data_IF_605373250273
#
_entry.id   IF_605373250273
#
_cell.length_a   1.000
_cell.length_b   1.000
_cell.length_c   1.000
_cell.angle_alpha   90.00
_cell.angle_beta   90.00
_cell.angle_gamma   90.00
#
_symmetry.space_group_name_H-M   'P 1'
#
loop_
_entity.id
_entity.type
_entity.pdbx_description
1 polymer ?
#
# COMPACT_ATOMS: atom_id res chain seq x y z
N UNK A 1 -4.34 -18.14 -25.15
CA UNK A 1 -4.69 -18.04 -23.82
C UNK A 1 -5.39 -16.75 -23.45
N UNK A 2 -6.81 -16.11 -24.09
CA UNK A 2 -7.84 -14.72 -24.11
C UNK A 2 -7.64 -14.22 -22.83
N UNK A 3 -7.24 -13.03 -22.67
CA UNK A 3 -7.43 -12.53 -21.28
C UNK A 3 -8.74 -11.46 -22.33
N UNK A 4 -9.80 -11.69 -20.87
CA UNK A 4 -11.14 -10.77 -21.53
C UNK A 4 -10.98 -9.19 -21.26
N UNK A 5 -11.59 -8.28 -21.83
CA UNK A 5 -11.37 -6.74 -21.69
C UNK A 5 -12.24 -6.80 -20.54
N UNK A 6 -11.38 -6.18 -19.06
CA UNK A 6 -11.96 -5.77 -17.83
C UNK A 6 -12.82 -4.58 -18.57
N UNK A 7 -14.23 -4.77 -17.87
CA UNK A 7 -14.94 -3.45 -18.05
C UNK A 7 -14.89 -2.64 -17.37
N UNK A 8 -14.72 -1.33 -17.20
CA UNK A 8 -14.47 -0.36 -16.46
C UNK A 8 -15.44 -0.09 -15.88
N UNK A 9 -16.00 -0.89 -15.21
CA UNK A 9 -17.37 -0.33 -14.20
C UNK A 9 -16.73 1.02 -13.03
N UNK A 10 -17.69 1.85 -13.24
CA UNK A 10 -17.26 3.03 -11.98
C UNK A 10 -17.74 2.46 -10.56
N UNK A 11 -17.04 2.08 -10.40
CA UNK A 11 -17.40 1.57 -8.47
C UNK A 11 -16.67 2.31 -7.62
N UNK A 12 -17.28 3.17 -7.27
CA UNK A 12 -16.88 4.22 -6.08
C UNK A 12 -16.36 3.40 -5.03
N UNK A 13 -15.34 2.48 -4.95
CA UNK A 13 -14.89 1.96 -3.63
C UNK A 13 -14.64 3.20 -2.94
N UNK A 14 -15.11 3.30 -1.53
CA UNK A 14 -14.90 3.87 -0.73
C UNK A 14 -13.65 3.25 0.19
N UNK A 15 -12.31 3.42 -0.20
CA UNK A 15 -11.39 2.46 0.60
C UNK A 15 -11.58 3.47 2.28
N UNK A 16 -11.80 2.97 3.19
CA UNK A 16 -11.40 3.56 4.14
C UNK A 16 -10.34 3.36 4.75
N UNK A 17 -9.09 4.46 4.90
CA UNK A 17 -8.05 3.71 5.30
C UNK A 17 -8.21 3.40 6.78
N UNK A 18 -7.79 2.29 7.00
CA UNK A 18 -8.32 1.94 8.50
C UNK A 18 -7.04 1.72 9.49
N UNK A 19 -7.40 2.61 10.66
CA UNK A 19 -6.28 3.03 11.99
C UNK A 19 -6.82 1.98 12.48
N UNK A 20 -5.79 0.99 12.36
CA UNK A 20 -5.00 0.07 13.62
C UNK A 20 -4.97 0.26 14.76
N UNK A 21 -5.48 0.85 15.65
CA UNK A 21 -4.87 1.04 16.77
C UNK A 21 -3.74 -0.08 17.73
N UNK A 22 -2.98 0.12 18.18
CA UNK A 22 -2.29 -0.99 18.80
C UNK A 22 -3.02 -1.58 19.95
N UNK A 23 -2.72 -2.61 20.37
CA UNK A 23 -3.32 -3.58 21.34
C UNK A 23 -1.88 -2.96 22.66
N UNK A 24 -2.07 -2.27 23.68
CA UNK A 24 -1.26 -2.10 24.60
C UNK A 24 -0.56 -3.28 25.37
N UNK A 25 1.12 -3.96 25.24
CA UNK A 25 1.56 -4.20 26.16
C UNK A 25 3.04 -3.10 26.74
N UNK A 26 3.11 -2.66 27.70
CA UNK A 26 4.16 -2.14 28.46
C UNK A 26 5.26 -1.45 28.02
N UNK A 27 5.26 -0.53 27.73
CA UNK A 27 6.39 0.68 27.79
C UNK A 27 5.89 2.25 28.46
N UNK A 28 5.91 2.77 29.28
CA UNK A 28 5.99 4.26 29.69
C UNK A 28 6.01 5.11 28.30
N UNK A 29 4.99 4.89 27.40
CA UNK A 29 4.11 5.78 26.18
C UNK A 29 4.53 6.69 25.90
N UNK A 30 6.00 6.40 25.12
CA UNK A 30 5.74 7.00 23.33
C UNK A 30 5.11 5.66 22.85
N UNK A 31 3.75 6.56 22.51
CA UNK A 31 3.07 6.14 21.39
C UNK A 31 4.06 6.85 20.21
N UNK A 32 4.92 5.32 19.49
CA UNK A 32 5.75 5.54 18.29
C UNK A 32 4.42 5.13 17.14
N UNK A 33 3.37 5.88 16.69
CA UNK A 33 2.43 5.96 15.72
C UNK A 33 2.92 5.27 14.43
N UNK A 34 2.41 4.50 13.80
CA UNK A 34 2.81 4.31 12.68
C UNK A 34 2.14 3.96 11.37
N UNK A 35 2.18 4.01 10.17
CA UNK A 35 1.21 4.08 9.08
C UNK A 35 1.72 2.74 8.66
N UNK A 36 0.70 1.93 7.65
CA UNK A 36 0.42 1.25 6.79
C UNK A 36 0.26 1.22 5.62
N UNK A 37 1.36 1.88 4.52
CA UNK A 37 1.03 2.03 3.45
C UNK A 37 0.72 1.43 2.39
N UNK A 38 -0.29 1.22 1.68
CA UNK A 38 -0.78 0.20 0.54
C UNK A 38 -0.85 0.59 -0.58
N UNK A 39 -1.27 0.33 -1.68
CA UNK A 39 -0.72 -0.13 -3.35
C UNK A 39 -1.56 1.21 -3.88
N UNK A 40 -2.67 1.78 -3.18
CA UNK A 40 -3.67 3.06 -3.62
C UNK A 40 -2.49 4.28 -2.90
N UNK A 41 -2.20 4.41 -2.18
CA UNK A 41 -1.21 5.70 -1.29
C UNK A 41 0.18 5.71 -2.37
N UNK A 42 0.82 4.52 -2.60
CA UNK A 42 1.82 5.01 -3.69
C UNK A 42 1.28 4.86 -5.05
N UNK A 43 0.47 4.27 -5.87
CA UNK A 43 -0.05 5.00 -6.86
C UNK A 43 -0.47 6.49 -6.89
N UNK A 44 -1.01 7.04 -5.81
CA UNK A 44 -0.94 7.96 -5.40
C UNK A 44 0.16 9.00 -5.73
N UNK A 45 1.07 8.44 -5.01
CA UNK A 45 2.45 9.22 -4.94
C UNK A 45 3.23 9.07 -6.14
N UNK A 46 3.00 7.95 -7.10
CA UNK A 46 3.60 8.07 -8.23
C UNK A 46 3.41 8.18 -9.37
N UNK A 47 2.09 8.92 -9.54
CA UNK A 47 1.18 9.03 -10.49
C UNK A 47 1.03 10.50 -10.17
N UNK A 48 1.42 12.07 -10.69
CA UNK A 48 0.80 13.62 -9.87
C UNK A 48 -0.55 13.82 -10.74
N UNK A 49 -1.14 12.73 -11.37
CA UNK A 49 -2.47 12.98 -12.25
C UNK A 49 -3.16 12.11 -11.44
N UNK A 50 -2.82 11.47 -10.63
CA UNK A 50 -4.00 10.61 -9.81
C UNK A 50 -4.78 11.79 -8.63
N UNK A 51 -6.16 11.07 -8.76
CA UNK A 51 -7.26 12.01 -7.75
C UNK A 51 -6.39 12.41 -6.39
N UNK A 52 -5.87 11.28 -5.97
CA UNK A 52 -5.36 11.20 -4.50
C UNK A 52 -4.19 12.04 -3.95
N UNK A 53 -3.48 12.08 -5.44
CA UNK A 53 -2.11 12.65 -5.11
C UNK A 53 -1.71 13.81 -4.27
N UNK A 54 -2.39 14.59 -4.38
CA UNK A 54 -2.63 16.15 -3.49
C UNK A 54 -2.52 15.51 -1.76
N UNK A 55 -3.01 14.57 -1.39
CA UNK A 55 -3.63 14.51 -0.58
C UNK A 55 -2.67 13.15 0.41
N UNK A 56 -2.28 12.19 -0.56
CA UNK A 56 -1.10 11.81 -0.57
C UNK A 56 0.30 12.10 0.25
N UNK A 57 0.68 13.64 -0.75
CA UNK A 57 1.74 14.42 -0.19
C UNK A 57 1.58 15.08 0.81
N UNK A 58 0.14 15.86 1.41
CA UNK A 58 -0.08 16.48 2.50
C UNK A 58 0.19 15.36 3.85
N UNK A 59 -0.26 13.78 3.59
CA UNK A 59 0.20 12.69 4.44
C UNK A 59 1.45 12.81 4.88
N UNK A 60 2.75 13.02 4.26
CA UNK A 60 3.96 12.92 4.00
C UNK A 60 4.83 14.20 4.67
N UNK A 61 3.53 15.56 4.59
CA UNK A 61 4.42 16.46 4.90
C UNK A 61 4.39 17.13 6.66
N UNK A 62 3.12 16.20 6.98
CA UNK A 62 2.38 16.73 8.15
C UNK A 62 2.84 16.12 9.57
N UNK A 63 3.75 14.90 9.12
CA UNK A 63 4.07 13.51 10.35
C UNK A 63 5.11 12.75 10.24
N UNK A 64 6.26 14.08 10.63
CA UNK A 64 7.67 13.55 11.08
C UNK A 64 8.13 12.40 11.91
N UNK A 65 7.24 12.26 12.80
CA UNK A 65 7.14 11.42 14.35
C UNK A 65 6.69 10.13 13.94
N UNK A 66 6.20 9.62 12.54
CA UNK A 66 5.66 8.36 12.83
C UNK A 66 7.02 7.33 11.37
N UNK A 67 6.10 6.29 12.33
CA UNK A 67 7.45 5.23 11.19
C UNK A 67 6.39 4.71 9.92
N UNK A 68 7.06 4.99 8.90
CA UNK A 68 5.84 4.45 7.90
C UNK A 68 6.59 2.78 7.61
N UNK A 69 5.49 1.87 7.63
CA UNK A 69 5.68 0.55 6.81
C UNK A 69 4.94 0.30 5.64
N UNK A 70 5.40 -0.24 4.92
CA UNK A 70 4.94 -1.33 3.51
C UNK A 70 5.41 -2.84 3.47
N UNK A 71 4.72 -3.54 2.45
CA UNK A 71 5.18 -5.01 2.64
C UNK A 71 5.27 -4.99 1.32
N UNK A 72 6.56 -6.16 0.85
CA UNK A 72 6.88 -6.18 -0.82
C UNK A 72 5.50 -6.70 -1.58
N UNK A 73 4.50 -7.40 -1.04
CA UNK A 73 3.17 -7.45 -1.42
C UNK A 73 2.45 -6.38 -2.45
N UNK A 74 2.44 -5.15 -1.44
CA UNK A 74 2.29 -3.99 -2.20
C UNK A 74 2.98 -3.46 -3.09
N UNK A 75 4.46 -3.37 -2.64
CA UNK A 75 5.17 -3.34 -4.24
C UNK A 75 4.93 -3.88 -5.29
N UNK A 76 4.64 -5.27 -5.16
CA UNK A 76 4.11 -6.17 -6.34
C UNK A 76 3.16 -5.67 -7.21
N UNK A 77 2.12 -4.95 -6.58
CA UNK A 77 0.98 -5.08 -6.81
C UNK A 77 0.92 -3.42 -7.19
N UNK A 78 2.13 -2.52 -6.79
CA UNK A 78 2.33 -1.63 -7.35
C UNK A 78 2.61 -1.66 -9.12
N UNK A 79 4.10 -2.66 -9.09
CA UNK A 79 4.40 -2.66 -10.36
C UNK A 79 3.62 -3.30 -11.44
N UNK A 80 2.53 -3.94 -10.92
CA UNK A 80 1.63 -4.74 -11.54
C UNK A 80 0.91 -3.72 -11.76
N UNK A 81 0.33 -2.74 -11.34
CA UNK A 81 -0.64 -1.40 -11.63
C UNK A 81 0.29 -1.10 -12.91
N UNK A 82 1.04 -0.45 -12.96
CA UNK A 82 2.04 0.11 -13.74
C UNK A 82 2.57 -0.58 -15.21
N UNK A 83 2.35 -1.94 -15.09
CA UNK A 83 2.62 -2.91 -16.44
C UNK A 83 1.91 -2.30 -17.33
N UNK A 84 0.51 -2.22 -17.82
CA UNK A 84 -0.31 -1.75 -18.50
C UNK A 84 0.04 -0.11 -18.97
N UNK A 85 1.21 0.50 -18.63
CA UNK A 85 1.33 1.73 -18.96
C UNK A 85 2.61 1.79 -19.68
N UNK A 86 2.93 2.98 -20.45
CA UNK A 86 4.19 3.26 -20.98
C UNK A 86 5.10 3.41 -20.66
N UNK A 87 6.29 3.08 -21.12
CA UNK A 87 7.59 2.56 -21.43
C UNK A 87 8.16 3.32 -19.66
N UNK A 88 7.70 5.04 -19.72
CA UNK A 88 7.95 6.38 -19.00
C UNK A 88 7.58 6.13 -17.66
N UNK A 89 6.42 5.89 -17.32
CA UNK A 89 5.89 5.24 -16.27
C UNK A 89 6.21 3.84 -16.05
N UNK A 90 6.70 3.16 -16.57
CA UNK A 90 7.32 1.78 -15.72
C UNK A 90 8.28 2.50 -15.47
N UNK A 91 9.46 2.83 -16.11
CA UNK A 91 10.66 3.22 -15.27
C UNK A 91 10.44 4.56 -14.28
N UNK A 92 9.50 5.29 -14.19
CA UNK A 92 9.15 5.76 -13.13
C UNK A 92 8.60 5.11 -11.79
N UNK A 93 7.95 4.13 -11.94
CA UNK A 93 7.52 2.56 -10.81
C UNK A 93 9.08 2.52 -10.73
N UNK A 94 9.56 1.74 -11.24
CA UNK A 94 10.83 1.03 -10.72
C UNK A 94 11.65 2.28 -9.63
N UNK A 95 11.98 3.20 -10.09
CA UNK A 95 12.91 4.21 -9.67
C UNK A 95 12.17 4.60 -7.91
N UNK A 96 10.98 4.66 -7.75
CA UNK A 96 10.15 4.74 -6.78
C UNK A 96 10.14 3.51 -6.18
N UNK A 97 10.25 1.89 -6.29
CA UNK A 97 10.26 1.10 -5.95
C UNK A 97 11.67 1.08 -5.20
N UNK A 98 12.66 1.40 -6.37
CA UNK A 98 14.31 1.55 -5.49
C UNK A 98 14.17 2.28 -4.25
N UNK A 99 13.86 3.64 -4.78
CA UNK A 99 13.36 4.58 -3.32
C UNK A 99 13.31 4.33 -2.03
N UNK A 100 11.91 3.54 -2.51
CA UNK A 100 11.40 2.91 -1.43
C UNK A 100 12.02 1.97 -0.52
N UNK A 101 12.78 0.77 -1.33
CA UNK A 101 13.69 -0.08 -0.68
C UNK A 101 15.17 0.34 -0.10
N UNK A 102 15.63 1.60 -0.48
CA UNK A 102 16.69 2.33 0.28
C UNK A 102 16.56 3.05 1.13
N UNK A 103 15.36 3.58 1.47
CA UNK A 103 14.87 4.95 2.81
C UNK A 103 14.80 4.09 4.19
N UNK A 104 15.81 5.18 4.69
CA UNK A 104 15.79 4.45 6.22
C UNK A 104 14.77 4.46 6.89
N UNK A 105 13.62 5.86 6.75
CA UNK A 105 12.76 6.22 7.26
C UNK A 105 11.20 5.48 7.01
N UNK A 106 11.39 4.11 6.43
CA UNK A 106 10.50 3.40 5.71
C UNK A 106 10.66 1.80 5.65
N UNK A 107 9.99 1.05 6.51
CA UNK A 107 10.25 -0.20 7.07
C UNK A 107 9.63 -1.38 5.73
N UNK A 108 10.21 -1.82 4.98
CA UNK A 108 9.63 -3.05 3.98
C UNK A 108 9.36 -4.58 4.54
N UNK A 109 8.74 -4.78 4.73
CA UNK A 109 8.31 -6.12 5.41
C UNK A 109 8.49 -7.22 4.31
N UNK A 110 9.32 -8.39 4.20
CA UNK A 110 9.41 -8.81 2.66
C UNK A 110 8.19 -10.16 3.15
N UNK A 111 7.94 -10.43 1.60
CA UNK A 111 6.88 -11.75 1.57
C UNK A 111 7.36 -12.84 1.53
N UNK A 112 7.15 -13.78 2.76
CA UNK A 112 6.98 -14.75 3.34
C UNK A 112 5.81 -16.05 3.03
N UNK A 113 6.15 -17.36 2.88
CA UNK A 113 4.98 -18.00 2.43
C UNK A 113 4.31 -18.27 4.11
N UNK A 114 4.97 -17.95 4.67
CA UNK A 114 3.90 -17.75 6.24
C UNK A 114 2.99 -16.33 6.08
N UNK A 115 3.29 -15.25 6.14
CA UNK A 115 2.33 -14.16 5.45
C UNK A 115 1.48 -14.20 4.64
N UNK A 116 2.03 -15.14 3.27
CA UNK A 116 0.62 -15.70 2.49
C UNK A 116 -0.48 -16.55 3.08
N UNK A 117 -0.16 -17.70 3.71
CA UNK A 117 -0.74 -18.72 4.48
C UNK A 117 -1.90 -18.28 5.46
N UNK A 118 -1.43 -16.93 6.05
CA UNK A 118 -2.18 -16.66 7.22
C UNK A 118 -2.92 -15.33 6.55
N UNK A 119 -2.69 -14.89 5.40
CA UNK A 119 -3.75 -13.90 4.61
C UNK A 119 -4.31 -14.15 4.03
N UNK A 120 -4.15 -15.67 3.47
CA UNK A 120 -4.86 -16.68 3.31
C UNK A 120 -6.38 -17.21 4.09
N UNK A 121 -6.33 -17.67 5.25
CA UNK A 121 -6.82 -18.25 6.43
C UNK A 121 -7.56 -16.91 6.47
N UNK A 122 -7.33 -15.70 6.41
CA UNK A 122 -7.73 -14.50 7.27
C UNK A 122 -9.08 -14.03 5.82
N UNK A 123 -8.68 -14.52 4.82
CA UNK A 123 -9.66 -13.80 3.75
C UNK A 123 -10.70 -15.20 3.72
N UNK A 124 -10.36 -15.97 3.76
CA UNK A 124 -11.28 -17.67 4.63
C UNK A 124 -12.40 -17.35 5.51
N UNK A 125 -11.94 -16.34 6.01
CA UNK A 125 -12.63 -16.73 7.36
C UNK A 125 -13.47 -14.98 7.28
N UNK A 126 -13.41 -14.27 6.58
CA UNK A 126 -14.06 -13.24 6.26
C UNK A 126 -15.16 -13.98 4.77
N UNK A 127 -14.96 -14.94 4.42
CA UNK A 127 -16.11 -15.17 2.99
C UNK A 127 -17.31 -15.39 3.63
N UNK A 128 -17.72 -15.28 5.06
CA UNK A 128 -19.04 -15.30 5.97
C UNK A 128 -19.53 -14.08 6.26
N UNK A 129 -18.44 -12.45 5.69
CA UNK A 129 -18.56 -11.69 6.39
C UNK A 129 -18.89 -10.89 4.95
N UNK A 130 -20.14 -10.51 4.41
CA UNK A 130 -20.43 -9.82 3.22
C UNK A 130 -20.20 -8.55 4.34
N UNK A 131 -19.16 -7.57 3.07
CA UNK A 131 -19.36 -6.02 3.15
C UNK A 131 -20.16 -5.58 2.62
#
# INVERSE_FOLDING_TARGET
MNYLPMAHKNTTITFTITFTEPQKKDCERCICRYFILDTLYWIAITNPKDQWHQKAVEIRENDLAIRLVTTEAVLIELLNYFSSYGSRMRQVAVNIVRAILSSADLEVIPHTNELFLSSLALYEQRLEQRL
#
